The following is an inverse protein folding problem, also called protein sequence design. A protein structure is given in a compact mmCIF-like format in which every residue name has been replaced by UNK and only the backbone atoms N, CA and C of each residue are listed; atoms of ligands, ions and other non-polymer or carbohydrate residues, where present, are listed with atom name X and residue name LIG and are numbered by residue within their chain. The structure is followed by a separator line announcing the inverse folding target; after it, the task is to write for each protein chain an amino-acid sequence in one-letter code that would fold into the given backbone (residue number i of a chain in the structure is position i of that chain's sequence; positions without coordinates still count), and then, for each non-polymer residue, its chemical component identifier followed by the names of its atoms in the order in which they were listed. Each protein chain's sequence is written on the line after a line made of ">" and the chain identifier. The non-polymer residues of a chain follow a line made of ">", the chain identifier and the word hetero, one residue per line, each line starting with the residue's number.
data_IF_001651325201
#
_entry.id   IF_001651325201
#
_cell.length_a   1.000
_cell.length_b   1.000
_cell.length_c   1.000
_cell.angle_alpha   90.00
_cell.angle_beta   90.00
_cell.angle_gamma   90.00
#
_symmetry.space_group_name_H-M   'P 1'
#
loop_
_entity.id
_entity.type
_entity.pdbx_description
1 polymer ?
#
# COMPACT_ATOMS: atom_id res chain seq x y z
N UNK A 1 13.35 -6.08 16.18
CA UNK A 1 13.20 -5.09 17.02
C UNK A 1 12.61 -4.01 16.31
N UNK A 2 11.73 -3.54 17.47
CA UNK A 2 11.02 -2.13 16.86
C UNK A 2 11.40 -0.93 16.05
N UNK A 3 12.88 -0.86 16.63
CA UNK A 3 13.51 0.07 15.59
C UNK A 3 13.77 0.10 14.28
N UNK A 4 14.53 -1.44 14.29
CA UNK A 4 14.14 -2.06 12.86
C UNK A 4 13.22 -1.62 11.80
N UNK A 5 11.95 -2.33 12.79
CA UNK A 5 10.83 -1.65 11.55
C UNK A 5 10.69 -0.19 11.31
N UNK A 6 10.88 0.29 12.81
CA UNK A 6 10.86 1.84 12.14
C UNK A 6 11.58 2.08 11.03
N UNK A 7 12.85 2.18 11.32
CA UNK A 7 13.65 2.22 10.06
C UNK A 7 13.51 1.87 8.75
N UNK A 8 13.18 0.64 8.46
CA UNK A 8 12.40 -0.14 7.62
C UNK A 8 11.01 0.66 7.22
N UNK A 9 9.74 0.97 7.67
CA UNK A 9 9.04 1.85 6.95
C UNK A 9 9.22 3.32 6.99
N UNK A 10 10.34 3.69 7.50
CA UNK A 10 11.04 5.27 6.86
C UNK A 10 11.32 4.95 5.67
N UNK A 11 12.19 4.07 5.53
CA UNK A 11 13.38 4.03 4.03
C UNK A 11 11.63 3.18 3.44
N UNK A 12 10.87 3.32 3.26
CA UNK A 12 9.32 2.72 2.05
C UNK A 12 8.56 4.18 2.27
N UNK A 13 8.84 4.85 3.19
CA UNK A 13 8.51 5.93 2.78
C UNK A 13 8.87 7.28 2.63
N UNK A 14 10.53 7.35 2.10
CA UNK A 14 11.03 7.66 1.29
C UNK A 14 11.31 7.25 -0.04
N UNK A 15 11.13 6.12 -0.47
CA UNK A 15 11.17 5.34 -1.27
C UNK A 15 10.14 6.12 -2.35
N UNK A 16 8.73 5.70 -1.90
CA UNK A 16 6.99 6.26 -1.99
C UNK A 16 7.30 7.73 -2.59
N UNK A 17 7.75 8.84 -1.64
CA UNK A 17 8.27 10.06 -2.06
C UNK A 17 8.93 10.61 -2.85
N UNK A 18 9.89 9.83 -3.31
CA UNK A 18 10.46 10.21 -4.10
C UNK A 18 9.83 10.17 -5.76
N UNK A 19 8.99 8.57 -5.84
CA UNK A 19 8.33 8.07 -6.43
C UNK A 19 6.66 9.42 -7.31
N UNK A 20 6.27 9.76 -5.92
CA UNK A 20 5.18 10.31 -6.37
C UNK A 20 6.16 11.97 -6.81
N UNK A 21 6.43 12.33 -5.83
CA UNK A 21 6.88 14.02 -6.20
C UNK A 21 8.04 13.90 -7.40
N UNK A 22 8.35 12.95 -8.35
CA UNK A 22 8.52 12.77 -9.38
C UNK A 22 7.55 12.64 -10.47
N UNK A 23 6.79 12.36 -9.92
CA UNK A 23 5.27 12.46 -11.28
C UNK A 23 4.53 13.29 -11.55
N UNK A 24 4.59 13.59 -12.91
CA UNK A 24 3.27 14.48 -13.41
C UNK A 24 2.24 13.56 -13.68
N UNK A 25 1.12 14.32 -12.78
CA UNK A 25 -0.63 13.25 -12.51
C UNK A 25 -1.38 13.86 -13.83
N UNK A 26 -1.15 15.20 -13.83
CA UNK A 26 -1.74 16.08 -14.77
C UNK A 26 -2.08 15.97 -16.29
N UNK A 27 -0.29 15.73 -16.56
CA UNK A 27 0.14 15.34 -18.15
C UNK A 27 0.21 16.81 -18.32
N UNK A 28 0.80 17.65 -17.74
CA UNK A 28 1.38 19.26 -18.18
C UNK A 28 3.13 19.11 -18.73
N UNK A 29 3.70 18.29 -17.92
CA UNK A 29 4.97 18.29 -18.32
C UNK A 29 5.71 18.69 -17.20
N UNK A 30 5.41 18.55 -15.63
CA UNK A 30 6.12 19.01 -14.71
C UNK A 30 4.74 18.05 -13.73
N UNK A 31 6.46 18.34 -12.90
CA UNK A 31 6.16 17.42 -11.63
C UNK A 31 4.85 18.18 -10.57
N UNK A 32 3.94 17.24 -10.08
CA UNK A 32 2.79 17.96 -9.34
C UNK A 32 3.45 17.70 -7.72
N UNK A 33 4.35 17.27 -7.59
CA UNK A 33 5.18 17.06 -6.40
C UNK A 33 4.57 17.11 -4.69
N UNK A 34 3.78 15.73 -5.36
CA UNK A 34 2.94 15.00 -4.30
C UNK A 34 4.20 14.42 -3.35
N UNK A 35 3.84 14.38 -2.27
CA UNK A 35 4.78 14.02 -0.81
C UNK A 35 4.29 13.37 -0.07
N UNK A 36 4.67 12.47 0.67
CA UNK A 36 4.38 11.83 1.96
C UNK A 36 5.17 11.76 3.05
N UNK A 37 4.84 12.32 4.44
CA UNK A 37 5.49 12.08 5.64
C UNK A 37 4.57 11.55 6.74
N UNK A 38 5.79 10.80 7.39
CA UNK A 38 4.89 9.57 8.33
C UNK A 38 4.78 10.54 9.76
N UNK A 39 3.04 10.92 10.01
CA UNK A 39 2.83 11.86 11.06
C UNK A 39 2.91 10.82 12.38
N UNK A 40 2.93 9.64 12.69
CA UNK A 40 2.63 8.45 13.72
C UNK A 40 3.06 7.18 13.08
N UNK A 41 3.89 6.55 14.50
CA UNK A 41 4.00 5.05 13.96
C UNK A 41 3.71 4.18 15.36
N UNK A 42 2.81 3.35 14.99
CA UNK A 42 2.76 2.21 15.82
C UNK A 42 3.16 1.13 15.70
N UNK A 43 4.26 0.18 16.93
CA UNK A 43 4.58 -1.03 16.47
C UNK A 43 4.53 -2.02 17.20
N UNK A 44 3.45 -3.00 16.96
CA UNK A 44 3.40 -4.28 17.72
C UNK A 44 4.26 -4.78 17.74
N UNK A 45 4.82 -5.72 19.27
CA UNK A 45 5.97 -6.38 19.37
C UNK A 45 5.38 -7.59 19.71
N UNK A 46 5.99 -8.50 20.90
CA UNK A 46 5.91 -10.01 21.74
C UNK A 46 4.69 -9.49 22.76
N UNK A 47 4.96 -8.31 23.39
CA UNK A 47 3.73 -7.49 24.30
C UNK A 47 2.34 -7.31 23.66
N UNK A 48 2.64 -6.93 22.73
CA UNK A 48 1.20 -6.58 21.97
C UNK A 48 0.46 -8.09 21.41
N UNK A 49 1.25 -8.81 20.70
CA UNK A 49 0.82 -10.04 20.51
C UNK A 49 0.33 -11.03 21.49
N UNK A 50 0.72 -10.63 22.79
CA UNK A 50 0.24 -11.23 24.32
C UNK A 50 -1.37 -11.14 25.00
N UNK A 51 -1.89 -9.64 23.78
CA UNK A 51 -2.76 -8.67 24.79
C UNK A 51 -3.68 -9.51 23.81
N UNK A 52 -4.97 -10.00 24.86
CA UNK A 52 -6.16 -10.48 24.29
C UNK A 52 -6.83 -10.06 22.94
N UNK A 53 -7.04 -8.40 23.61
CA UNK A 53 -7.84 -7.24 22.66
C UNK A 53 -7.37 -6.82 21.68
N UNK A 54 -6.00 -7.16 21.55
CA UNK A 54 -5.35 -7.01 20.13
C UNK A 54 -5.69 -7.76 18.62
N UNK A 55 -6.61 -7.26 18.14
CA UNK A 55 -6.91 -7.79 16.91
C UNK A 55 -6.34 -8.57 15.92
N UNK A 56 -4.83 -7.55 15.76
CA UNK A 56 -3.74 -8.04 14.93
C UNK A 56 -2.80 -9.31 15.36
N UNK A 57 -3.27 -9.87 16.96
CA UNK A 57 -2.47 -10.70 17.39
C UNK A 57 -2.35 -11.94 16.79
N UNK A 58 -3.36 -12.66 15.85
CA UNK A 58 -3.22 -14.22 15.67
C UNK A 58 -2.26 -14.12 14.08
N UNK A 59 -1.19 -14.58 13.71
CA UNK A 59 -0.03 -14.79 13.40
C UNK A 59 -1.00 -15.27 11.74
N UNK A 60 -2.06 -16.14 11.61
CA UNK A 60 -2.80 -16.59 10.88
C UNK A 60 -4.33 -15.59 10.24
N UNK A 61 -4.08 -14.44 9.76
CA UNK A 61 -5.03 -13.29 9.48
C UNK A 61 -4.49 -12.94 7.74
N UNK A 62 -5.77 -13.10 6.85
CA UNK A 62 -5.64 -13.55 5.35
C UNK A 62 -5.89 -11.69 5.46
N UNK A 63 -5.66 -11.23 4.01
CA UNK A 63 -4.77 -10.17 4.17
C UNK A 63 -6.37 -9.17 3.59
N UNK A 64 -7.41 -9.66 3.11
CA UNK A 64 -8.20 -9.16 3.23
C UNK A 64 -8.76 -8.74 4.86
N UNK A 65 -8.75 -9.50 5.67
CA UNK A 65 -8.98 -9.56 6.64
C UNK A 65 -8.22 -8.54 7.71
N UNK A 66 -6.72 -8.50 7.12
CA UNK A 66 -5.80 -7.77 8.12
C UNK A 66 -6.33 -6.09 7.38
N UNK A 67 -6.50 -6.27 6.25
CA UNK A 67 -6.83 -4.19 5.92
C UNK A 67 -8.33 -4.31 6.34
N UNK A 68 -9.05 -5.07 6.73
CA UNK A 68 -10.38 -4.81 7.24
C UNK A 68 -10.59 -4.35 8.65
N UNK A 69 -9.60 -5.10 9.41
CA UNK A 69 -9.26 -4.65 10.93
C UNK A 69 -8.83 -3.37 10.80
N UNK A 70 -8.00 -3.31 9.91
CA UNK A 70 -7.15 -1.74 9.70
C UNK A 70 -8.08 -0.79 9.28
N UNK A 71 -9.18 -0.89 8.78
CA UNK A 71 -10.20 -0.01 8.42
C UNK A 71 -11.02 0.20 9.66
N UNK A 72 -11.17 -0.84 10.81
CA UNK A 72 -12.07 -0.42 11.52
C UNK A 72 -11.23 0.08 12.94
N UNK A 73 -10.12 0.65 12.42
CA UNK A 73 -9.01 0.95 13.57
C UNK A 73 -9.67 3.04 13.60
N UNK A 74 -10.48 3.13 14.61
CA UNK A 74 -11.09 5.02 14.57
C UNK A 74 -9.57 5.64 14.87
N UNK A 75 -8.54 5.48 15.15
CA UNK A 75 -7.29 5.80 15.74
C UNK A 75 -6.76 6.63 13.72
N UNK A 76 -7.34 5.81 12.92
CA UNK A 76 -6.85 5.94 11.63
C UNK A 76 -7.74 7.45 10.87
N UNK A 77 -8.57 7.91 11.66
CA UNK A 77 -9.28 9.50 11.54
C UNK A 77 -8.29 10.62 11.64
N UNK A 78 -8.56 11.38 10.55
CA UNK A 78 -7.58 12.57 10.43
C UNK A 78 -6.12 12.69 10.19
N UNK A 79 -5.80 11.06 9.63
CA UNK A 79 -4.75 11.03 8.39
C UNK A 79 -5.11 10.30 7.12
N UNK A 80 -4.42 11.05 5.94
CA UNK A 80 -4.41 10.92 4.81
C UNK A 80 -4.61 9.61 4.51
N UNK A 81 -3.49 8.85 4.65
CA UNK A 81 -3.71 7.56 4.53
C UNK A 81 -3.10 6.64 5.85
N UNK A 82 -3.67 5.46 6.04
CA UNK A 82 -3.29 4.59 7.27
C UNK A 82 -2.44 3.11 7.02
N UNK A 83 -1.04 2.65 7.13
CA UNK A 83 -1.05 1.30 6.66
C UNK A 83 -0.51 0.35 7.32
N UNK A 84 -0.40 -0.50 7.17
CA UNK A 84 0.07 -2.05 8.03
C UNK A 84 0.89 -2.56 7.08
N UNK A 85 2.04 -2.38 7.48
CA UNK A 85 3.65 -3.19 7.23
C UNK A 85 3.45 -4.54 7.95
N UNK A 86 3.77 -5.87 7.27
CA UNK A 86 3.48 -6.69 8.06
C UNK A 86 4.73 -8.19 7.48
N UNK A 87 4.42 -9.14 8.24
CA UNK A 87 5.28 -10.05 7.56
C UNK A 87 4.47 -11.35 8.07
N UNK A 88 3.51 -11.18 7.43
CA UNK A 88 2.61 -12.61 7.12
C UNK A 88 2.51 -12.74 5.45
N UNK A 89 2.75 -14.10 5.21
CA UNK A 89 3.06 -14.82 3.95
C UNK A 89 1.28 -15.14 3.90
N UNK A 90 0.75 -14.62 2.79
CA UNK A 90 -0.37 -14.37 2.14
C UNK A 90 -0.89 -15.16 0.97
N UNK A 91 -1.84 -16.07 0.81
CA UNK A 91 -2.37 -17.03 -0.22
C UNK A 91 -1.90 -16.32 -1.29
N UNK A 92 -2.02 -16.65 -2.33
CA UNK A 92 -1.93 -16.61 -3.71
C UNK A 92 -0.34 -15.38 -4.20
N UNK A 93 -0.01 -15.56 -3.09
CA UNK A 93 1.14 -14.67 -3.57
C UNK A 93 1.01 -12.98 -3.37
N UNK A 94 0.21 -12.73 -2.93
CA UNK A 94 -0.16 -11.37 -2.20
C UNK A 94 0.56 -10.55 -1.88
N UNK A 95 1.26 -9.49 -2.62
CA UNK A 95 2.02 -9.01 -1.51
C UNK A 95 1.54 -7.40 -0.75
N UNK A 96 0.11 -7.49 -1.31
CA UNK A 96 -0.05 -5.73 -0.35
C UNK A 96 -1.86 -6.28 -1.30
N UNK A 97 -2.95 -5.09 -0.19
CA UNK A 97 -4.07 -4.83 -0.61
C UNK A 97 -4.12 -3.64 0.13
N UNK A 98 -4.85 -2.99 -0.62
CA UNK A 98 -5.48 -1.21 -0.27
C UNK A 98 -6.67 -0.85 -0.87
N UNK A 99 -7.74 0.05 -0.31
CA UNK A 99 -9.16 0.43 -1.06
C UNK A 99 -8.72 1.33 -2.00
N UNK A 100 -9.41 0.92 -3.31
CA UNK A 100 -9.20 2.34 -4.22
C UNK A 100 -10.27 3.45 -4.19
N UNK A 101 -8.96 4.09 -4.65
CA UNK A 101 -10.15 5.61 -4.57
C UNK A 101 -11.11 5.93 -5.47
N UNK A 102 -12.53 6.39 -5.34
CA UNK A 102 -13.01 6.36 -6.34
C UNK A 102 -13.99 8.38 -6.50
N UNK A 103 -13.26 8.76 -7.19
CA UNK A 103 -14.49 9.89 -7.73
C UNK A 103 -15.50 10.03 -8.53
N UNK A 104 -15.96 9.01 -9.29
CA UNK A 104 -16.83 8.71 -10.44
C UNK A 104 -18.43 8.12 -10.08
N UNK A 105 -18.33 6.88 -9.25
CA UNK A 105 -19.28 6.41 -9.03
C UNK A 105 -19.83 7.05 -7.57
N UNK A 106 -18.93 7.81 -6.50
CA UNK A 106 -19.26 7.93 -5.51
C UNK A 106 -19.20 6.67 -4.78
N UNK A 107 -17.89 5.78 -4.82
CA UNK A 107 -17.73 4.79 -4.23
C UNK A 107 -16.68 5.15 -3.06
N UNK A 108 -16.95 4.66 -1.82
CA UNK A 108 -16.23 5.00 -0.35
C UNK A 108 -14.47 4.35 -0.32
N UNK A 109 -13.50 4.94 -1.05
CA UNK A 109 -12.21 4.40 -0.36
C UNK A 109 -11.44 5.08 -0.21
N UNK A 110 -9.70 4.66 -0.02
CA UNK A 110 -8.58 5.80 -0.48
C UNK A 110 -8.08 7.25 0.46
N UNK A 111 -7.55 7.79 -0.24
CA UNK A 111 -6.95 8.86 0.36
C UNK A 111 -8.02 9.25 1.34
N UNK A 112 -7.69 10.08 2.15
CA UNK A 112 -8.41 11.39 2.89
C UNK A 112 -9.90 10.63 3.54
N UNK A 113 -10.52 9.59 3.43
CA UNK A 113 -11.52 8.89 3.76
C UNK A 113 -11.70 9.22 5.54
N UNK A 114 -13.49 9.36 5.83
CA UNK A 114 -13.48 9.55 6.92
C UNK A 114 -14.43 8.38 7.83
N UNK A 115 -14.52 8.58 9.01
CA UNK A 115 -15.04 7.39 10.11
C UNK A 115 -16.92 7.29 9.41
N UNK A 116 -17.02 6.97 8.36
CA UNK A 116 -18.59 6.39 8.02
C UNK A 116 -18.63 5.07 8.58
N UNK A 117 -20.46 4.92 8.24
CA UNK A 117 -21.04 3.43 8.74
C UNK A 117 -21.40 3.15 7.33
N UNK A 118 -20.78 1.68 7.66
CA UNK A 118 -21.45 0.20 6.46
C UNK A 118 -22.03 -0.44 7.07
N UNK A 119 -22.83 -1.37 6.48
CA UNK A 119 -23.72 -2.83 7.00
C UNK A 119 -22.88 -3.49 7.41
N UNK A 120 -21.77 -3.49 8.03
CA UNK A 120 -21.04 -4.36 8.89
C UNK A 120 -19.84 -3.75 9.82
N UNK A 121 -20.26 -2.42 10.04
CA UNK A 121 -20.05 -1.74 11.31
C UNK A 121 -19.14 0.04 10.43
N UNK A 122 -18.62 0.79 11.16
CA UNK A 122 -17.90 1.39 11.01
C UNK A 122 -16.31 1.15 10.53
N UNK A 123 -16.24 2.01 9.79
CA UNK A 123 -14.42 2.08 8.56
C UNK A 123 -14.10 3.15 8.41
N UNK A 124 -12.79 3.16 8.06
CA UNK A 124 -12.18 4.48 7.35
C UNK A 124 -11.59 3.69 6.38
N UNK A 125 -11.90 4.05 5.29
CA UNK A 125 -11.42 3.10 3.87
C UNK A 125 -10.23 3.54 3.27
N UNK A 126 -9.41 4.54 3.96
CA UNK A 126 -8.13 5.20 3.71
C UNK A 126 -7.03 4.29 3.98
N UNK A 127 -6.99 2.87 4.08
CA UNK A 127 -6.26 1.81 4.68
C UNK A 127 -5.47 0.84 3.27
N UNK A 128 -4.31 0.69 4.08
CA UNK A 128 -3.64 -0.62 3.07
C UNK A 128 -2.81 -1.17 3.86
N UNK A 129 -2.57 -2.81 3.24
CA UNK A 129 -1.62 -3.11 3.43
C UNK A 129 -0.51 -3.66 2.93
N UNK A 130 0.75 -3.83 2.96
CA UNK A 130 2.21 -4.49 2.22
C UNK A 130 2.76 -5.49 3.02
N UNK A 131 2.88 -6.96 2.96
CA UNK A 131 4.05 -7.58 3.41
C UNK A 131 5.26 -7.57 2.89
N UNK A 132 6.05 -8.41 3.80
CA UNK A 132 7.60 -8.24 3.82
C UNK A 132 8.56 -9.81 3.32
N UNK A 133 7.16 -10.67 3.29
CA UNK A 133 7.13 -12.11 2.90
C UNK A 133 6.74 -12.74 1.95
N UNK A 134 7.00 -13.61 1.03
CA UNK A 134 6.22 -13.93 -0.34
C UNK A 134 6.86 -15.40 -0.39
N UNK A 135 5.80 -16.80 -0.24
CA UNK A 135 6.30 -17.87 -0.48
C UNK A 135 7.59 -18.50 0.75
N UNK A 136 7.35 -17.83 1.75
CA UNK A 136 8.36 -18.13 3.03
C UNK A 136 9.37 -17.37 2.86
N UNK A 137 9.86 -16.57 1.47
CA UNK A 137 10.87 -15.54 1.42
C UNK A 137 10.85 -14.40 1.49
N UNK A 138 12.30 -13.89 2.09
CA UNK A 138 11.69 -12.13 2.10
C UNK A 138 11.52 -11.39 1.24
N UNK A 139 10.73 -10.56 0.65
CA UNK A 139 11.00 -9.63 -0.26
C UNK A 139 11.80 -8.93 -0.32
N UNK A 140 12.53 -8.52 -1.58
CA UNK A 140 13.74 -8.01 -1.55
C UNK A 140 13.34 -6.26 -1.42
N UNK A 141 13.86 -5.37 -0.75
CA UNK A 141 13.25 -3.96 -0.38
C UNK A 141 13.15 -3.06 -1.52
N UNK A 142 13.38 -3.39 -2.77
CA UNK A 142 13.12 -2.87 -3.79
C UNK A 142 11.83 -3.13 -4.62
N UNK A 143 11.51 -4.40 -4.21
CA UNK A 143 9.78 -4.97 -4.57
C UNK A 143 9.17 -4.15 -3.43
N UNK A 144 9.08 -4.41 -2.22
CA UNK A 144 8.37 -4.23 -1.38
C UNK A 144 8.21 -2.21 -1.47
N UNK A 145 8.71 -1.70 -1.90
CA UNK A 145 8.69 0.01 -2.02
C UNK A 145 7.93 0.19 -3.03
N UNK A 146 7.92 -0.84 -4.53
CA UNK A 146 7.27 -1.08 -4.97
C UNK A 146 5.65 -1.10 -5.25
N UNK A 147 5.85 -2.25 -4.30
CA UNK A 147 4.47 -2.58 -3.91
C UNK A 147 3.93 -1.81 -2.84
N UNK A 148 4.16 -0.88 -1.68
CA UNK A 148 4.04 -0.01 -1.25
C UNK A 148 3.06 1.57 -2.50
N UNK A 149 4.16 1.64 -3.23
CA UNK A 149 3.66 2.51 -4.14
C UNK A 149 2.63 2.28 -4.72
N UNK A 150 2.45 0.93 -5.38
CA UNK A 150 1.22 0.27 -6.15
C UNK A 150 -0.49 0.17 -5.07
N UNK A 151 -0.06 -0.21 -3.74
CA UNK A 151 -1.22 -0.22 -3.05
C UNK A 151 -1.59 1.72 -2.61
N UNK A 152 -0.55 2.40 -2.16
CA UNK A 152 -0.78 3.73 -2.59
C UNK A 152 -1.18 4.26 -3.94
N UNK A 153 -1.35 4.02 -4.62
CA UNK A 153 -1.63 3.96 -6.64
C UNK A 153 -3.16 3.33 -6.13
N UNK A 154 -3.49 2.92 -5.74
CA UNK A 154 -4.70 2.58 -5.20
C UNK A 154 -5.77 3.59 -4.71
N UNK A 155 -5.37 4.02 -3.49
CA UNK A 155 -5.40 4.77 -3.04
C UNK A 155 -5.90 6.16 -3.22
N UNK A 156 -5.13 6.51 -4.15
CA UNK A 156 -5.58 7.84 -5.03
C UNK A 156 -6.04 7.32 -6.24
N UNK A 157 -6.98 6.45 -6.78
CA UNK A 157 -7.56 5.85 -7.40
C UNK A 157 -7.61 5.52 -8.70
N UNK A 158 -6.10 5.22 -8.71
CA UNK A 158 -5.75 3.94 -10.09
C UNK A 158 -6.04 2.80 -10.27
N UNK A 159 -6.98 1.94 -10.99
CA UNK A 159 -6.92 1.04 -11.43
C UNK A 159 -5.49 0.34 -12.00
N UNK A 160 -5.65 -1.22 -12.18
CA UNK A 160 -4.17 -1.53 -12.78
C UNK A 160 -4.07 -1.56 -14.56
N UNK A 161 -3.40 -1.26 -14.70
CA UNK A 161 -3.09 -1.08 -15.82
C UNK A 161 -3.17 -2.43 -17.18
N UNK A 162 -3.83 -2.04 -18.16
CA UNK A 162 -4.20 -2.97 -18.35
C UNK A 162 -3.52 -4.05 -19.34
N UNK A 163 -3.46 -5.09 -19.27
CA UNK A 163 -2.35 -6.19 -19.47
C UNK A 163 -2.07 -6.18 -20.64
N UNK A 164 -2.63 -5.70 -22.13
CA UNK A 164 -2.53 -6.27 -23.38
C UNK A 164 -2.41 -4.73 -24.07
N UNK A 165 -1.82 -3.93 -23.27
CA UNK A 165 -1.56 -2.50 -24.13
C UNK A 165 0.22 -2.07 -23.90
N UNK A 166 0.85 -1.47 -25.11
CA UNK A 166 1.67 -1.30 -24.61
C UNK A 166 2.10 0.23 -24.75
N UNK A 167 1.00 1.06 -24.17
CA UNK A 167 1.33 1.98 -23.75
C UNK A 167 1.63 2.30 -22.39
N UNK A 168 0.82 1.43 -21.28
CA UNK A 168 0.57 1.11 -20.14
C UNK A 168 1.33 -0.46 -19.23
N UNK A 169 1.22 -0.99 -20.17
CA UNK A 169 2.16 -1.96 -19.82
C UNK A 169 3.37 -2.56 -20.83
N UNK A 170 3.93 -2.07 -21.60
CA UNK A 170 5.30 -2.36 -22.11
C UNK A 170 6.26 -3.55 -22.39
N UNK A 171 6.00 -3.96 -21.14
CA UNK A 171 6.54 -5.21 -21.00
C UNK A 171 8.25 -4.99 -21.21
N UNK A 172 8.73 -6.21 -22.24
CA UNK A 172 9.87 -5.82 -22.89
C UNK A 172 11.32 -5.56 -21.53
N UNK A 173 12.08 -4.90 -22.35
CA UNK A 173 13.56 -4.21 -21.90
C UNK A 173 13.32 -3.31 -20.68
N UNK A 174 12.29 -2.38 -20.31
CA UNK A 174 11.66 -1.74 -20.04
C UNK A 174 10.80 -1.99 -18.37
N UNK A 175 10.47 -3.18 -19.08
CA UNK A 175 9.19 -3.73 -17.72
C UNK A 175 8.01 -2.74 -17.47
N UNK A 176 7.02 -3.52 -16.85
CA UNK A 176 5.66 -2.73 -16.86
C UNK A 176 5.78 -1.48 -15.55
N UNK A 177 4.66 -0.58 -15.93
CA UNK A 177 5.09 0.25 -14.58
C UNK A 177 4.06 0.29 -13.37
N UNK A 178 4.29 0.34 -12.28
CA UNK A 178 4.11 0.69 -11.23
C UNK A 178 2.28 -0.14 -10.89
N UNK A 179 1.57 0.51 -11.34
CA UNK A 179 -0.12 -0.17 -11.41
C UNK A 179 -0.32 -1.77 -12.02
N UNK A 180 0.96 -2.30 -12.76
CA UNK A 180 0.76 -3.44 -13.48
C UNK A 180 0.25 -4.39 -12.14
N UNK A 181 -0.50 -5.28 -12.77
CA UNK A 181 -1.24 -6.25 -12.28
C UNK A 181 -0.55 -7.21 -11.39
N UNK A 182 0.78 -8.02 -11.82
CA UNK A 182 1.52 -8.65 -11.42
C UNK A 182 3.12 -8.30 -10.91
N UNK A 183 3.66 -9.10 -9.91
CA UNK A 183 4.29 -8.74 -9.23
C UNK A 183 5.45 -8.39 -10.65
N UNK A 184 6.47 -7.47 -9.90
CA UNK A 184 7.96 -7.47 -10.62
C UNK A 184 9.32 -7.44 -10.28
N UNK A 185 9.93 -7.73 -10.66
CA UNK A 185 11.75 -7.37 -10.12
C UNK A 185 11.93 -6.41 -9.65
N UNK A 186 11.34 -5.13 -9.55
CA UNK A 186 11.90 -3.67 -9.49
C UNK A 186 13.26 -3.31 -10.17
N UNK A 187 13.67 -4.15 -11.30
CA UNK A 187 15.15 -3.97 -12.09
C UNK A 187 14.96 -2.90 -12.82
N UNK A 188 14.03 -2.76 -13.55
CA UNK A 188 13.35 -2.39 -14.85
C UNK A 188 12.78 -0.52 -14.99
N UNK A 189 13.16 0.15 -15.76
CA UNK A 189 12.99 1.99 -15.93
C UNK A 189 12.09 2.06 -15.57
N UNK A 190 11.06 1.18 -15.85
CA UNK A 190 9.39 1.60 -15.48
C UNK A 190 8.97 1.53 -14.44
N UNK A 191 9.23 0.27 -13.87
CA UNK A 191 8.70 -0.37 -12.45
C UNK A 191 8.69 0.62 -11.09
N UNK A 192 8.96 2.10 -11.29
CA UNK A 192 9.41 2.95 -10.28
C UNK A 192 8.26 4.17 -10.97
N UNK A 193 8.32 4.02 -12.50
CA UNK A 193 7.38 5.37 -12.63
C UNK A 193 5.61 4.32 -12.80
N UNK A 194 4.48 5.79 -12.71
CA UNK A 194 3.27 5.52 -13.16
C UNK A 194 3.20 5.44 -14.76
N UNK A 195 2.21 4.71 -15.55
CA UNK A 195 2.17 4.61 -16.97
C UNK A 195 1.53 6.32 -17.57
#
# INVERSE_FOLDING_TARGET
>A
SKERAILQMTDHVRAIKAIYQGTDFDGDGNADLITFVIQRFLVNGSSEASNQDNPFRNANIGVAKLLELNSQQKKNEGYCLSYIFTYRDFDDGVLGLAWVGDTTTGSSGGICENWKSFTDGHKILNTGVVTFINYGKDVPQKVSEITFAHEAGHNFGSPHDPEITSACSPGDSDGNYIMFPRATSGEKSNNRKFS
#
